data_IF_227619791828
#
_entry.id   IF_227619791828
#
_cell.length_a   1.000
_cell.length_b   1.000
_cell.length_c   1.000
_cell.angle_alpha   90.00
_cell.angle_beta   90.00
_cell.angle_gamma   90.00
#
_symmetry.space_group_name_H-M   'P 1'
#
loop_
_entity.id
_entity.type
_entity.pdbx_description
1 polymer ?
#
# COMPACT_ATOMS: atom_id res chain seq x y z
N UNK A 1 -15.54 -17.28 6.66
CA UNK A 1 -14.41 -16.41 6.23
C UNK A 1 -14.48 -15.79 4.81
N UNK A 2 -14.67 -16.22 3.97
CA UNK A 2 -15.19 -15.64 2.80
C UNK A 2 -15.38 -14.24 2.55
N UNK A 3 -15.80 -13.64 3.38
CA UNK A 3 -16.56 -12.35 3.73
C UNK A 3 -15.46 -11.61 4.01
N UNK A 4 -14.62 -12.34 5.11
CA UNK A 4 -13.29 -11.50 5.74
C UNK A 4 -12.47 -10.94 4.58
N UNK A 5 -12.26 -12.93 4.42
CA UNK A 5 -10.86 -12.99 3.13
C UNK A 5 -11.06 -11.59 2.34
N UNK A 6 -12.21 -11.43 1.68
CA UNK A 6 -12.29 -9.88 0.65
C UNK A 6 -12.34 -8.63 1.06
N UNK A 7 -12.88 -8.44 2.68
CA UNK A 7 -12.56 -7.45 3.08
C UNK A 7 -11.32 -6.89 3.48
N UNK A 8 -10.45 -8.25 3.63
CA UNK A 8 -9.05 -8.01 3.88
C UNK A 8 -8.11 -7.80 2.47
N UNK A 9 -8.77 -8.11 1.25
CA UNK A 9 -8.07 -7.99 0.34
C UNK A 9 -8.46 -6.24 -0.24
N UNK A 10 -9.98 -5.97 -0.19
CA UNK A 10 -10.18 -4.61 -0.60
C UNK A 10 -9.54 -3.57 0.56
N UNK A 11 -9.06 -3.92 1.73
CA UNK A 11 -8.39 -2.85 2.22
C UNK A 11 -6.74 -2.29 2.13
N UNK A 12 -6.40 -4.20 1.76
CA UNK A 12 -5.23 -4.05 0.56
C UNK A 12 -4.56 -3.50 0.16
N UNK A 13 -5.83 -3.44 -0.86
CA UNK A 13 -6.19 -2.48 -2.36
C UNK A 13 -5.70 -1.51 -1.97
N UNK A 14 -6.92 -0.67 -1.08
CA UNK A 14 -6.90 1.00 -0.83
C UNK A 14 -5.63 1.19 0.02
N UNK A 15 -5.14 0.11 0.78
CA UNK A 15 -3.75 0.88 1.11
C UNK A 15 -2.31 0.88 0.03
N UNK A 16 -2.69 0.16 -0.53
CA UNK A 16 -1.51 0.08 -1.79
C UNK A 16 -1.81 1.20 -2.62
N UNK A 17 -3.04 1.65 -2.85
CA UNK A 17 -3.55 2.41 -3.85
C UNK A 17 -3.32 4.10 -3.31
N UNK A 18 -3.51 4.12 -1.77
CA UNK A 18 -2.86 5.24 -1.17
C UNK A 18 -1.68 5.84 -0.77
N UNK A 19 -0.94 4.94 -0.46
CA UNK A 19 0.13 4.87 -0.25
C UNK A 19 1.45 5.79 -0.77
N UNK A 20 1.75 5.92 -2.12
CA UNK A 20 2.20 6.94 -2.40
C UNK A 20 2.08 8.37 -2.39
N UNK A 21 0.05 8.58 -1.86
CA UNK A 21 -0.19 9.77 -1.94
C UNK A 21 0.14 9.94 -0.35
N UNK A 22 0.27 9.43 0.84
CA UNK A 22 0.02 9.42 2.21
C UNK A 22 1.90 9.54 2.25
N UNK A 23 2.43 8.62 1.62
CA UNK A 23 4.32 9.26 1.40
C UNK A 23 4.27 10.62 0.85
N UNK A 24 4.13 11.02 -0.03
CA UNK A 24 4.22 12.68 -0.49
C UNK A 24 3.77 13.77 -0.03
N UNK A 25 3.01 13.28 0.82
CA UNK A 25 2.08 14.58 2.15
C UNK A 25 2.75 14.50 2.59
N UNK A 26 3.29 13.73 3.31
CA UNK A 26 4.17 13.57 4.93
C UNK A 26 5.60 14.01 4.37
N UNK A 27 6.19 13.71 3.18
CA UNK A 27 7.51 13.94 2.67
C UNK A 27 7.89 15.28 2.35
N UNK A 28 6.45 15.94 1.18
CA UNK A 28 7.14 17.06 0.71
C UNK A 28 5.71 18.15 1.03
N UNK A 29 4.42 17.75 2.04
CA UNK A 29 3.67 18.95 2.57
C UNK A 29 2.80 19.64 1.77
N UNK A 30 2.98 18.65 0.36
CA UNK A 30 2.86 20.03 -0.94
C UNK A 30 1.57 19.82 -1.81
N UNK A 31 0.34 18.63 -1.54
CA UNK A 31 -0.60 18.20 -2.57
C UNK A 31 -1.76 18.76 -1.42
N UNK A 32 -2.01 18.51 0.09
CA UNK A 32 -2.96 19.09 0.45
C UNK A 32 -2.54 20.24 1.73
N UNK A 33 -1.07 20.85 1.69
CA UNK A 33 -1.07 21.87 2.41
C UNK A 33 -1.38 21.79 3.78
N UNK A 34 -1.12 20.51 4.75
CA UNK A 34 -1.28 20.35 5.93
C UNK A 34 -0.99 21.39 6.73
N UNK A 35 -0.90 21.57 8.03
CA UNK A 35 -0.17 22.20 9.36
C UNK A 35 0.55 21.59 9.16
N UNK A 36 1.64 21.58 9.89
CA UNK A 36 3.05 20.59 10.86
C UNK A 36 2.45 20.28 11.78
N UNK A 37 1.42 20.82 12.66
CA UNK A 37 0.46 20.25 13.63
C UNK A 37 -0.24 19.28 13.12
N UNK A 38 -0.30 18.83 12.07
CA UNK A 38 -1.15 17.82 11.75
C UNK A 38 -0.50 16.99 11.17
N UNK A 39 0.57 17.09 10.25
CA UNK A 39 1.74 16.66 10.08
C UNK A 39 2.31 15.02 11.20
N UNK A 40 2.72 16.21 12.20
CA UNK A 40 3.43 15.90 13.38
C UNK A 40 2.15 15.13 14.59
N UNK A 41 0.91 14.71 14.24
CA UNK A 41 0.17 14.45 15.23
C UNK A 41 0.46 12.98 15.00
N UNK A 42 0.26 12.50 16.18
CA UNK A 42 0.58 11.10 16.72
C UNK A 42 -0.69 10.09 16.00
N UNK A 43 -1.99 10.79 15.55
CA UNK A 43 -2.81 9.93 15.23
C UNK A 43 -3.42 9.63 13.41
N UNK A 44 -2.08 10.61 13.29
CA UNK A 44 -1.78 10.43 11.36
C UNK A 44 -0.64 9.93 11.44
N UNK A 45 -0.29 10.27 12.46
CA UNK A 45 1.35 8.93 12.11
C UNK A 45 1.20 7.44 12.05
N UNK A 46 0.32 7.21 13.31
CA UNK A 46 0.18 5.61 13.32
C UNK A 46 -1.12 5.74 12.19
N UNK A 47 -2.16 6.01 11.79
CA UNK A 47 -2.38 5.71 10.37
C UNK A 47 -1.41 5.82 9.04
N UNK A 48 -0.91 6.66 8.53
CA UNK A 48 0.18 6.64 7.61
C UNK A 48 1.19 5.10 7.96
N UNK A 49 1.56 4.83 9.11
CA UNK A 49 2.48 3.92 9.54
C UNK A 49 1.45 2.49 9.10
N UNK A 50 0.54 2.79 9.53
CA UNK A 50 -0.84 1.35 9.43
C UNK A 50 -0.97 1.24 7.97
N UNK A 51 -1.17 2.29 6.90
CA UNK A 51 -1.28 2.22 5.71
C UNK A 51 0.30 1.70 4.65
N UNK A 52 1.36 2.29 5.65
CA UNK A 52 2.35 1.68 5.19
C UNK A 52 2.60 -0.10 5.63
N UNK A 53 2.42 -0.20 6.61
CA UNK A 53 2.97 -1.66 7.12
C UNK A 53 1.74 -2.56 6.06
N UNK A 54 0.49 -2.22 6.05
CA UNK A 54 -0.25 -2.84 5.13
C UNK A 54 -0.02 -3.08 3.74
N UNK A 55 0.77 -2.32 2.83
CA UNK A 55 0.88 -1.97 1.53
C UNK A 55 2.02 -2.82 1.48
N UNK A 56 3.32 -2.93 1.82
CA UNK A 56 4.34 -3.34 2.19
C UNK A 56 4.98 -5.49 2.64
N UNK A 57 4.08 -4.91 3.86
CA UNK A 57 3.91 -6.30 4.46
C UNK A 57 2.55 -6.71 4.40
N UNK A 58 1.55 -6.93 4.96
CA UNK A 58 0.15 -7.38 4.81
C UNK A 58 0.02 -7.91 3.55
N UNK A 59 -0.13 -6.84 2.33
CA UNK A 59 -0.40 -7.37 0.88
C UNK A 59 0.72 -8.00 0.30
N UNK A 60 1.96 -8.07 0.43
CA UNK A 60 2.71 -9.64 -0.31
C UNK A 60 1.88 -10.80 0.63
N UNK A 61 1.76 -10.51 1.70
CA UNK A 61 2.00 -11.90 2.05
C UNK A 61 0.16 -12.24 2.01
N UNK A 62 -0.64 -11.59 1.71
CA UNK A 62 -1.50 -12.04 1.54
C UNK A 62 -1.89 -12.63 0.27
N UNK A 63 -1.12 -11.58 -0.52
CA UNK A 63 -0.67 -12.15 -2.19
C UNK A 63 -0.29 -13.94 -2.52
N UNK A 64 0.74 -13.80 -1.22
CA UNK A 64 1.25 -15.52 -1.28
C UNK A 64 0.34 -16.41 -0.67
N UNK A 65 -0.48 -15.79 -0.11
CA UNK A 65 -1.55 -17.32 0.71
C UNK A 65 -2.65 -16.86 -0.53
N UNK A 66 -3.32 -16.35 -1.33
CA UNK A 66 -4.16 -16.48 -2.52
C UNK A 66 -3.57 -17.18 -3.30
N UNK A 67 -2.32 -16.66 -4.12
CA UNK A 67 -1.33 -17.72 -4.56
C UNK A 67 -1.61 -19.56 -4.20
N UNK A 68 -1.61 -19.80 -3.06
CA UNK A 68 -1.02 -20.97 -2.66
C UNK A 68 -2.79 -21.86 -2.72
N UNK A 69 -3.60 -20.88 -2.21
CA UNK A 69 -4.84 -21.54 -2.33
C UNK A 69 -5.35 -21.20 -3.76
N UNK A 70 -5.12 -20.32 -4.89
CA UNK A 70 -5.39 -21.00 -6.08
C UNK A 70 -4.82 -22.06 -6.67
N UNK A 71 -3.60 -22.48 -6.64
CA UNK A 71 -2.57 -23.80 -7.23
C UNK A 71 -3.38 -24.78 -6.37
N UNK A 72 -3.97 -24.78 -5.01
CA UNK A 72 -4.77 -26.07 -4.23
C UNK A 72 -5.93 -25.63 -4.82
N UNK A 73 -6.65 -25.29 -6.01
CA UNK A 73 -8.21 -24.74 -6.27
C UNK A 73 -9.30 -24.33 -5.49
N UNK A 74 -8.74 -24.13 -4.50
CA UNK A 74 -9.61 -23.40 -3.31
C UNK A 74 -9.99 -21.69 -3.37
N UNK A 75 -8.99 -21.48 -4.23
CA UNK A 75 -9.42 -20.00 -4.17
C UNK A 75 -10.52 -19.15 -4.73
N UNK A 76 -11.54 -18.41 -4.46
CA UNK A 76 -12.25 -17.66 -4.90
C UNK A 76 -12.03 -16.49 -5.90
N UNK A 77 -12.53 -16.73 -7.27
CA UNK A 77 -11.99 -16.20 -8.16
C UNK A 77 -12.43 -14.52 -7.90
N UNK A 78 -13.56 -14.01 -7.21
CA UNK A 78 -13.47 -12.61 -7.15
C UNK A 78 -12.32 -11.93 -6.31
N UNK A 79 -12.29 -12.96 -5.50
CA UNK A 79 -11.14 -12.77 -4.33
C UNK A 79 -9.45 -12.54 -5.19
N UNK A 80 -9.50 -13.61 -5.88
CA UNK A 80 -8.35 -13.43 -6.96
C UNK A 80 -8.11 -12.15 -7.74
N UNK A 81 -9.26 -12.03 -8.12
CA UNK A 81 -9.26 -10.84 -8.93
C UNK A 81 -8.78 -9.50 -8.40
N UNK A 82 -8.90 -9.44 -6.93
CA UNK A 82 -8.75 -8.17 -6.11
C UNK A 82 -6.79 -8.26 -6.01
N UNK A 83 -6.22 -9.35 -5.86
CA UNK A 83 -5.57 -9.60 -5.51
C UNK A 83 -4.34 -9.56 -6.63
N UNK A 84 -4.64 -9.54 -8.60
CA UNK A 84 -4.14 -9.26 -9.00
C UNK A 84 -4.10 -7.82 -9.61
N UNK A 85 -5.37 -6.82 -8.97
CA UNK A 85 -5.77 -5.53 -9.07
C UNK A 85 -4.23 -5.26 -8.33
N UNK A 86 -4.66 -5.65 -6.51
CA UNK A 86 -3.23 -4.95 -5.32
C UNK A 86 -1.88 -5.36 -6.02
N UNK A 87 -1.51 -6.46 -6.65
CA UNK A 87 -0.20 -6.67 -7.14
C UNK A 87 0.34 -6.00 -7.63
N UNK A 88 -0.57 -5.32 -9.06
CA UNK A 88 -0.33 -4.28 -9.81
C UNK A 88 0.20 -3.04 -9.42
N UNK A 89 -0.92 -2.66 -8.37
CA UNK A 89 -0.33 -1.62 -7.93
C UNK A 89 0.41 -1.48 -6.77
N UNK A 90 1.36 -2.56 -6.40
CA UNK A 90 2.06 -2.89 -5.45
C UNK A 90 3.67 -2.88 -6.62
N UNK A 91 3.49 -3.11 -7.30
CA UNK A 91 4.93 -3.09 -8.88
C UNK A 91 5.00 -1.47 -8.98
N UNK A 92 4.17 -1.24 -9.18
CA UNK A 92 3.66 0.60 -9.69
C UNK A 92 4.46 1.18 -8.41
N UNK A 93 4.25 0.79 -7.09
CA UNK A 93 4.36 1.41 -5.50
C UNK A 93 5.89 1.30 -5.48
N UNK A 94 6.31 -0.23 -6.15
CA UNK A 94 8.31 -0.24 -6.09
C UNK A 94 8.63 0.79 -7.43
N UNK A 95 8.34 1.06 -8.35
CA UNK A 95 8.98 1.77 -9.23
C UNK A 95 8.62 3.47 -8.85
N UNK A 96 7.46 3.53 -8.07
CA UNK A 96 7.30 5.14 -7.73
C UNK A 96 8.47 5.29 -6.38
N UNK A 97 8.48 4.57 -5.71
CA UNK A 97 9.41 4.35 -4.51
C UNK A 97 11.05 4.67 -4.91
N UNK A 98 11.55 3.75 -6.13
CA UNK A 98 12.58 3.98 -6.66
C UNK A 98 13.12 5.07 -7.35
N UNK A 99 11.87 5.45 -7.59
CA UNK A 99 12.60 7.08 -8.68
C UNK A 99 12.63 8.11 -8.07
N UNK A 100 11.34 8.05 -6.56
CA UNK A 100 11.75 9.24 -5.92
C UNK A 100 13.11 8.75 -5.21
N UNK A 101 13.57 7.81 -4.79
CA UNK A 101 15.40 7.47 -3.90
C UNK A 101 16.14 8.31 -4.98
N UNK A 102 16.23 7.63 -6.57
CA UNK A 102 16.97 8.31 -7.04
C UNK A 102 17.40 9.34 -7.36
N UNK A 103 15.65 10.18 -7.37
CA UNK A 103 15.72 11.82 -7.59
C UNK A 103 16.55 12.40 -6.48
N UNK A 104 15.88 11.66 -4.97
CA UNK A 104 16.50 12.75 -3.76
C UNK A 104 17.77 12.22 -3.32
N UNK A 105 18.59 11.19 -3.97
CA UNK A 105 20.18 11.08 -3.98
C UNK A 105 20.49 11.84 -4.96
N UNK A 106 20.27 12.18 -6.49
CA UNK A 106 21.15 13.17 -7.10
C UNK A 106 20.92 14.45 -6.34
N UNK A 107 19.77 14.97 -5.75
CA UNK A 107 19.49 16.06 -5.48
C UNK A 107 20.46 16.47 -4.00
N UNK A 108 21.04 15.27 -3.34
CA UNK A 108 21.93 15.60 -2.37
C UNK A 108 23.69 15.41 -2.66
N UNK A 109 23.68 15.17 -3.73
CA UNK A 109 25.06 14.96 -4.09
C UNK A 109 25.26 16.16 -4.68
#
# INVERSE_FOLDING_TARGET
>A
MRNVTLLLGIWCLICVMINPLVFWEMLFNNFLHTSDDFRYNNAVEIIGGTIFFTAFIVSPIFLIYQTVLRLMQKSHYKVFRIVKVTYFFLLLNVVFYSFMYYILSNVTK
#
